data_IF_175594677746
#
_entry.id   IF_175594677746
#
_cell.length_a   1.000
_cell.length_b   1.000
_cell.length_c   1.000
_cell.angle_alpha   90.00
_cell.angle_beta   90.00
_cell.angle_gamma   90.00
#
_symmetry.space_group_name_H-M   'P 1'
#
loop_
_entity.id
_entity.type
_entity.pdbx_description
1 polymer ?
#
# COMPACT_ATOMS: atom_id res chain seq x y z
N UNK A 1 9.46 0.13 -12.30
CA UNK A 1 7.56 0.97 -12.75
C UNK A 1 7.95 0.83 -11.17
N UNK A 2 6.04 1.05 -11.55
CA UNK A 2 4.81 1.32 -10.53
C UNK A 2 3.86 2.01 -10.60
N UNK A 3 3.16 2.16 -8.99
CA UNK A 3 1.96 3.47 -8.97
C UNK A 3 2.04 3.95 -8.16
N UNK A 4 1.73 5.31 -8.22
CA UNK A 4 0.78 6.46 -7.00
C UNK A 4 -1.00 5.54 -6.30
N UNK A 5 -0.84 5.52 -5.83
CA UNK A 5 -2.09 5.37 -5.06
C UNK A 5 -2.45 6.34 -4.18
N UNK A 6 -3.57 6.89 -4.85
CA UNK A 6 -5.04 8.09 -3.59
C UNK A 6 -5.64 7.17 -2.68
N UNK A 7 -5.61 7.80 -1.92
CA UNK A 7 -6.99 7.89 -0.88
C UNK A 7 -7.76 8.99 -0.31
N UNK A 8 -8.50 9.12 -0.57
CA UNK A 8 -9.50 10.25 0.24
C UNK A 8 -10.28 9.74 0.88
N UNK A 9 -10.52 9.93 2.11
CA UNK A 9 -11.47 9.54 3.19
C UNK A 9 -12.69 9.87 2.60
N UNK A 10 -14.27 9.66 2.74
CA UNK A 10 -15.65 10.18 2.12
C UNK A 10 -15.99 11.35 2.80
N UNK A 11 -15.23 11.65 4.22
CA UNK A 11 -15.74 13.02 4.59
C UNK A 11 -14.57 14.07 3.77
N UNK A 12 -13.90 13.80 3.42
CA UNK A 12 -12.74 14.79 2.56
C UNK A 12 -12.22 15.34 3.31
N UNK A 13 -11.72 15.07 4.44
CA UNK A 13 -10.89 15.48 6.10
C UNK A 13 -9.69 14.51 6.19
N UNK A 14 -9.65 13.78 5.50
CA UNK A 14 -7.87 12.80 5.31
C UNK A 14 -8.12 12.39 3.82
N UNK A 15 -6.75 12.31 3.41
CA UNK A 15 -6.48 11.97 2.15
C UNK A 15 -4.51 10.83 2.77
N UNK A 16 -4.32 10.33 1.76
CA UNK A 16 -3.09 9.34 1.68
C UNK A 16 -2.38 9.30 0.36
N UNK A 17 -1.42 9.71 -0.20
CA UNK A 17 -0.96 9.25 -1.66
C UNK A 17 0.14 8.32 -1.03
N UNK A 18 0.21 6.86 -1.89
CA UNK A 18 1.18 5.81 -1.70
C UNK A 18 2.11 5.79 -2.92
N UNK A 19 3.28 5.28 -2.60
CA UNK A 19 4.01 5.06 -3.96
C UNK A 19 4.36 3.84 -3.92
N UNK A 20 4.00 2.71 -4.53
CA UNK A 20 4.03 1.23 -4.53
C UNK A 20 5.28 1.02 -5.90
N UNK A 21 6.17 0.46 -5.54
CA UNK A 21 7.23 0.41 -6.72
C UNK A 21 7.45 -1.33 -7.38
N UNK A 22 7.71 -1.48 -8.61
CA UNK A 22 7.31 -2.73 -8.82
C UNK A 22 8.91 -2.56 -9.69
N UNK A 23 9.17 -3.78 -11.04
CA UNK A 23 10.26 -3.76 -12.04
C UNK A 23 9.57 -3.50 -13.35
N UNK A 24 8.15 -3.93 -13.41
CA UNK A 24 8.23 -4.26 -15.09
C UNK A 24 6.73 -2.81 -15.00
N UNK A 25 6.42 -2.57 -16.06
CA UNK A 25 4.67 -2.23 -16.34
C UNK A 25 3.76 -2.69 -16.47
N UNK A 26 4.27 -4.02 -16.64
CA UNK A 26 3.18 -5.11 -16.88
C UNK A 26 2.43 -5.73 -15.51
N UNK A 27 3.46 -5.37 -14.26
CA UNK A 27 2.97 -5.67 -12.96
C UNK A 27 2.45 -4.36 -12.75
N UNK A 28 2.80 -3.31 -12.85
CA UNK A 28 2.10 -2.18 -12.38
C UNK A 28 1.28 -1.79 -12.92
N UNK A 29 0.38 -2.74 -14.25
CA UNK A 29 -0.81 -2.16 -14.75
C UNK A 29 -1.91 -3.56 -14.09
N UNK A 30 -1.12 -4.65 -13.52
CA UNK A 30 -1.96 -5.81 -12.55
C UNK A 30 -2.97 -5.09 -11.33
N UNK A 31 -3.97 -5.88 -11.96
CA UNK A 31 -5.33 -5.78 -11.29
C UNK A 31 -4.81 -5.92 -9.90
N UNK A 32 -4.37 -7.16 -9.22
CA UNK A 32 -4.16 -7.43 -7.53
C UNK A 32 -2.71 -6.24 -7.01
N UNK A 33 -2.00 -6.03 -8.03
CA UNK A 33 -1.01 -5.09 -7.45
C UNK A 33 -1.87 -3.74 -7.35
N UNK A 34 -2.14 -3.53 -8.23
CA UNK A 34 -3.29 -1.87 -8.04
C UNK A 34 -4.05 -2.12 -7.36
N UNK A 35 -4.82 -3.05 -6.80
CA UNK A 35 -5.74 -3.42 -5.59
C UNK A 35 -5.26 -3.43 -4.58
N UNK A 36 -3.62 -3.64 -4.30
CA UNK A 36 -3.19 -3.93 -2.99
C UNK A 36 -2.61 -2.84 -2.81
N UNK A 37 -2.24 -1.65 -3.79
CA UNK A 37 -1.59 -0.42 -3.19
C UNK A 37 -3.01 0.89 -2.85
N UNK A 38 -3.96 0.64 -3.68
CA UNK A 38 -4.84 0.90 -3.00
C UNK A 38 -5.86 0.91 -1.69
N UNK A 39 -5.50 -0.36 -1.05
CA UNK A 39 -6.16 -1.34 0.25
C UNK A 39 -5.04 -0.57 0.98
N UNK A 40 -3.90 -0.85 0.46
CA UNK A 40 -2.67 -0.10 1.81
C UNK A 40 -2.49 1.13 1.53
N UNK A 41 -2.79 2.61 0.81
CA UNK A 41 -3.03 3.42 0.90
C UNK A 41 -4.26 3.70 1.99
N UNK A 42 -5.32 2.95 1.88
CA UNK A 42 -6.47 3.16 2.68
C UNK A 42 -6.00 2.70 4.38
N UNK A 43 -5.65 1.94 4.50
CA UNK A 43 -5.35 1.48 5.66
C UNK A 43 -3.95 2.38 6.13
N UNK A 44 -2.62 3.04 6.04
CA UNK A 44 -2.10 4.29 6.25
C UNK A 44 -3.26 5.15 7.09
N UNK A 45 -3.91 5.98 5.86
CA UNK A 45 -5.30 6.06 6.21
C UNK A 45 -6.21 6.47 7.55
N UNK A 46 -5.82 4.99 7.76
CA UNK A 46 -6.58 4.14 8.81
C UNK A 46 -6.08 3.76 10.32
N UNK A 47 -4.60 3.34 10.24
CA UNK A 47 -3.86 3.04 11.30
C UNK A 47 -2.40 4.21 11.73
N UNK A 48 -3.10 5.04 10.51
CA UNK A 48 -1.22 5.98 11.24
C UNK A 48 -0.31 5.87 11.75
N UNK A 49 0.38 4.65 10.89
CA UNK A 49 2.27 4.74 10.68
C UNK A 49 2.77 5.83 10.49
N UNK A 50 3.61 5.25 11.99
CA UNK A 50 4.65 6.83 12.00
C UNK A 50 5.35 7.16 10.58
N UNK A 51 6.22 5.33 10.28
CA UNK A 51 6.97 5.60 8.81
C UNK A 51 6.65 4.36 8.05
N UNK A 52 7.81 3.37 7.72
CA UNK A 52 7.55 2.36 6.61
C UNK A 52 7.39 1.02 7.37
N UNK A 53 8.87 1.36 8.28
CA UNK A 53 9.00 0.13 9.29
C UNK A 53 7.66 -0.46 10.30
N UNK A 54 7.03 1.05 10.71
CA UNK A 54 5.84 1.21 11.66
C UNK A 54 4.86 0.16 10.32
N UNK A 55 4.15 0.72 9.91
CA UNK A 55 3.61 0.12 8.36
C UNK A 55 3.46 -1.26 8.02
N UNK A 56 5.33 -1.69 8.08
CA UNK A 56 5.06 -3.20 7.42
C UNK A 56 4.54 -4.17 9.03
N UNK A 57 4.88 -3.47 10.01
CA UNK A 57 4.53 -4.51 11.15
C UNK A 57 3.20 -4.12 11.37
N UNK A 58 2.41 -3.43 10.84
CA UNK A 58 0.86 -3.58 11.45
C UNK A 58 0.20 -4.37 11.06
N UNK A 59 -1.32 -5.06 11.44
CA UNK A 59 -2.24 -5.95 10.61
C UNK A 59 -2.70 -5.53 9.59
N UNK A 60 -2.99 -6.00 8.53
CA UNK A 60 -3.97 -5.31 7.79
C UNK A 60 -5.09 -5.37 8.02
N UNK A 61 -5.44 -4.09 7.50
CA UNK A 61 -7.22 -4.34 8.19
C UNK A 61 -7.99 -5.16 6.80
N UNK A 62 -7.33 -5.07 5.89
CA UNK A 62 -8.55 -5.90 5.32
C UNK A 62 -8.26 -7.54 5.62
N UNK A 63 -7.32 -8.09 5.85
CA UNK A 63 -7.35 -9.36 6.84
C UNK A 63 -6.30 -9.43 7.91
N UNK A 64 -6.73 -8.84 8.93
CA UNK A 64 -6.13 -8.94 10.26
C UNK A 64 -5.17 -10.09 10.62
N UNK A 65 -5.14 -11.41 10.19
CA UNK A 65 -4.58 -12.75 10.54
C UNK A 65 -2.98 -12.28 9.52
N UNK A 66 -2.48 -11.07 8.17
CA UNK A 66 -1.71 -10.68 7.90
C UNK A 66 -0.71 -9.50 8.14
N UNK A 67 0.28 -8.94 8.43
CA UNK A 67 0.99 -8.04 8.55
C UNK A 67 1.15 -6.94 7.15
N UNK A 68 0.91 -6.01 6.85
CA UNK A 68 1.09 -5.25 5.65
C UNK A 68 2.35 -5.67 4.61
N UNK A 69 3.66 -6.14 5.77
CA UNK A 69 4.74 -7.28 5.17
C UNK A 69 4.40 -8.14 4.43
N UNK A 70 3.67 -9.11 5.13
CA UNK A 70 3.31 -10.31 4.33
C UNK A 70 2.19 -10.19 3.12
N UNK A 71 1.36 -9.12 2.95
CA UNK A 71 0.69 -8.55 1.68
C UNK A 71 1.75 -8.39 0.48
N UNK A 72 2.83 -7.80 1.09
CA UNK A 72 3.55 -6.99 -0.10
C UNK A 72 4.94 -8.74 -0.56
N UNK A 73 5.28 -9.08 0.56
CA UNK A 73 5.60 -10.72 0.23
C UNK A 73 4.63 -11.71 -0.54
N UNK A 74 3.59 -11.62 -0.58
CA UNK A 74 2.91 -11.91 -1.21
C UNK A 74 2.56 -11.48 -2.36
N UNK A 75 2.62 -10.53 -3.08
CA UNK A 75 2.83 -9.97 -3.89
C UNK A 75 3.97 -10.27 -4.64
N UNK A 76 5.39 -9.82 -3.94
CA UNK A 76 6.45 -10.48 -4.50
C UNK A 76 6.68 -12.08 -5.06
N UNK A 77 5.82 -13.02 -4.69
CA UNK A 77 5.41 -13.83 -5.11
C UNK A 77 5.16 -14.46 -5.58
N UNK A 78 3.66 -13.96 -6.16
CA UNK A 78 2.84 -13.99 -7.22
C UNK A 78 2.91 -13.41 -8.50
N UNK A 79 3.99 -12.05 -8.46
CA UNK A 79 4.20 -11.97 -9.66
C UNK A 79 5.88 -11.86 -10.02
N UNK A 80 6.79 -12.48 -9.27
CA UNK A 80 7.90 -12.78 -9.28
C UNK A 80 8.93 -11.76 -9.17
N UNK A 81 8.53 -10.47 -9.39
CA UNK A 81 9.19 -9.24 -9.04
C UNK A 81 9.51 -8.57 -7.80
N UNK A 82 10.58 -7.84 -7.49
CA UNK A 82 10.85 -7.18 -6.72
C UNK A 82 9.66 -5.94 -6.55
N UNK A 83 8.63 -5.66 -5.40
CA UNK A 83 7.52 -5.07 -4.77
C UNK A 83 7.88 -4.23 -3.10
N UNK A 84 7.47 -3.07 -3.60
CA UNK A 84 8.34 -2.08 -2.21
C UNK A 84 7.29 -0.65 -2.33
N UNK A 85 7.18 -0.78 -0.94
CA UNK A 85 6.55 0.62 -0.54
C UNK A 85 7.56 1.43 -0.35
N UNK A 86 7.45 2.33 -1.63
CA UNK A 86 8.81 3.82 -1.48
C UNK A 86 8.49 4.71 -0.23
N UNK A 87 7.38 5.22 -0.48
CA UNK A 87 7.11 6.85 0.03
C UNK A 87 5.54 6.72 0.13
N UNK A 88 5.16 7.45 1.40
CA UNK A 88 3.58 7.63 1.76
C UNK A 88 3.69 8.72 2.15
N UNK A 89 2.46 9.84 1.86
CA UNK A 89 2.07 10.89 3.09
C UNK A 89 1.08 10.73 3.52
N UNK A 90 0.33 10.99 4.39
CA UNK A 90 -1.22 11.47 5.22
C UNK A 90 -0.97 12.65 5.66
N UNK A 91 -2.23 13.60 4.63
CA UNK A 91 -2.46 14.82 5.57
C UNK A 91 -4.02 14.53 5.81
N UNK A 92 -4.63 14.96 7.01
CA UNK A 92 -5.64 15.88 8.11
C UNK A 92 -5.95 16.58 8.57
N UNK A 93 -7.20 16.84 8.45
CA UNK A 93 -7.61 18.77 8.92
C UNK A 93 -8.32 18.41 10.25
#
# INVERSE_FOLDING_TARGET
AGIVAAYIHGNKKMGVLLELSCETDFVAQNEEFVSAANQVAMHIGAMEPADIEALMEQPFIMNPELTVKQVIDGLVQKTGERVEIGRFVRYTI
#
